data_IF_837008683596
#
_entry.id   IF_837008683596
#
_cell.length_a   1.000
_cell.length_b   1.000
_cell.length_c   1.000
_cell.angle_alpha   90.00
_cell.angle_beta   90.00
_cell.angle_gamma   90.00
#
_symmetry.space_group_name_H-M   'P 1'
#
loop_
_entity.id
_entity.type
_entity.pdbx_description
1 polymer ?
#
# COMPACT_ATOMS: atom_id res chain seq x y z
N UNK A 1 -10.18 -24.25 14.57
CA UNK A 1 -9.69 -22.84 13.69
C UNK A 1 -9.97 -23.07 12.94
N UNK A 2 -10.51 -21.44 12.51
CA UNK A 2 -11.45 -21.47 11.47
C UNK A 2 -10.58 -21.11 10.19
N UNK A 3 -10.52 -21.32 8.73
CA UNK A 3 -9.47 -21.25 8.19
C UNK A 3 -9.23 -19.33 8.03
N UNK A 4 -7.99 -19.21 7.11
CA UNK A 4 -8.04 -17.88 6.84
C UNK A 4 -7.82 -17.60 5.48
N UNK A 5 -8.31 -16.87 4.35
CA UNK A 5 -8.07 -16.77 2.85
C UNK A 5 -7.65 -15.65 2.92
N UNK A 6 -6.27 -16.35 2.31
CA UNK A 6 -4.92 -14.65 1.63
C UNK A 6 -5.61 -14.35 0.15
N UNK A 7 -5.89 -13.07 -0.42
CA UNK A 7 -5.42 -12.85 -2.20
C UNK A 7 -4.57 -11.65 -1.80
N UNK A 8 -3.46 -12.22 -2.66
CA UNK A 8 -2.21 -11.92 -3.60
C UNK A 8 -2.09 -11.48 -4.26
N UNK A 9 -1.87 -9.96 -4.56
CA UNK A 9 -1.81 -9.67 -6.03
C UNK A 9 -0.86 -9.11 -6.31
N UNK A 10 -0.76 -8.42 -7.46
CA UNK A 10 0.64 -7.61 -8.35
C UNK A 10 0.73 -6.10 -7.68
N UNK A 11 1.37 -5.60 -8.74
CA UNK A 11 1.58 -4.18 -8.45
C UNK A 11 0.05 -3.37 -8.62
N UNK A 12 -0.02 -2.52 -7.94
CA UNK A 12 -1.68 -1.64 -7.89
C UNK A 12 -1.22 -0.28 -7.94
N UNK A 13 -1.67 0.15 -8.63
CA UNK A 13 -1.94 1.81 -8.95
C UNK A 13 -3.57 2.47 -9.07
N UNK A 14 -3.65 3.48 -8.41
CA UNK A 14 -4.84 4.47 -8.42
C UNK A 14 -4.94 5.72 -8.85
N UNK A 15 -3.82 6.22 -9.20
CA UNK A 15 -2.98 7.69 -9.63
C UNK A 15 -4.18 7.59 -10.65
N UNK A 16 -5.68 7.70 -10.51
CA UNK A 16 -6.41 8.30 -12.22
C UNK A 16 -7.61 9.28 -11.20
N UNK A 17 -8.57 9.99 -12.28
CA UNK A 17 -9.78 10.87 -11.66
C UNK A 17 -10.52 9.81 -11.07
N UNK A 18 -10.85 8.74 -11.10
CA UNK A 18 -12.00 8.06 -10.93
C UNK A 18 -11.00 6.67 -10.06
N UNK A 19 -10.56 6.93 -8.58
CA UNK A 19 -9.50 5.77 -7.86
C UNK A 19 -10.17 4.40 -7.75
N UNK A 20 -11.22 3.89 -7.53
CA UNK A 20 -11.99 3.04 -7.51
C UNK A 20 -12.15 2.33 -8.61
N UNK A 21 -12.76 2.62 -9.79
CA UNK A 21 -12.49 2.15 -11.15
C UNK A 21 -11.24 1.56 -11.38
N UNK A 22 -10.05 1.49 -10.14
CA UNK A 22 -9.03 0.46 -10.66
C UNK A 22 -9.62 -1.06 -10.09
N UNK A 23 -10.33 -1.12 -8.47
CA UNK A 23 -10.72 -1.69 -8.05
C UNK A 23 -12.05 -2.85 -8.48
N UNK A 24 -12.43 -1.98 -9.40
CA UNK A 24 -14.14 -2.49 -9.67
C UNK A 24 -14.42 -3.52 -10.15
N UNK A 25 -14.07 -3.83 -11.44
CA UNK A 25 -14.24 -5.36 -11.63
C UNK A 25 -13.36 -6.58 -10.94
N UNK A 26 -12.94 -6.65 -9.69
CA UNK A 26 -12.30 -7.29 -9.15
C UNK A 26 -13.03 -7.32 -7.30
N UNK A 27 -13.64 -6.67 -7.60
CA UNK A 27 -14.10 -6.09 -5.79
C UNK A 27 -15.11 -7.66 -5.55
N UNK A 28 -15.61 -8.21 -6.31
CA UNK A 28 -16.22 -9.28 -5.60
C UNK A 28 -15.16 -10.49 -5.24
N UNK A 29 -14.10 -10.70 -5.82
CA UNK A 29 -12.71 -11.64 -5.58
C UNK A 29 -12.61 -11.24 -4.17
N UNK A 30 -11.88 -9.50 -3.96
CA UNK A 30 -11.40 -8.68 -3.16
C UNK A 30 -12.17 -9.07 -1.87
N UNK A 31 -13.45 -9.27 -2.21
CA UNK A 31 -14.62 -8.88 -0.43
C UNK A 31 -14.31 -10.32 0.10
N UNK A 32 -13.85 -11.91 -0.84
CA UNK A 32 -14.36 -12.98 -0.36
C UNK A 32 -12.74 -13.63 0.35
N UNK A 33 -11.75 -12.36 0.84
CA UNK A 33 -10.66 -12.91 1.48
C UNK A 33 -10.71 -11.91 2.59
N UNK A 34 -9.59 -12.77 3.56
CA UNK A 34 -9.85 -12.30 5.18
C UNK A 34 -8.53 -11.00 5.12
N UNK A 35 -7.46 -11.84 4.51
CA UNK A 35 -5.74 -11.00 4.04
C UNK A 35 -5.82 -10.33 2.72
N UNK A 36 -5.53 -9.91 2.33
CA UNK A 36 -5.40 -8.63 0.94
C UNK A 36 -4.06 -8.13 1.26
N UNK A 37 -3.49 -8.61 0.24
CA UNK A 37 -2.19 -8.03 -0.17
C UNK A 37 -2.00 -7.77 -1.25
N UNK A 38 -1.13 -6.78 -1.94
CA UNK A 38 -0.58 -5.95 -2.82
C UNK A 38 0.75 -5.33 -3.03
N UNK A 39 1.03 -5.13 -4.13
CA UNK A 39 1.74 -4.79 -4.00
C UNK A 39 2.05 -2.93 -4.52
N UNK A 40 1.88 -2.05 -3.36
CA UNK A 40 2.01 -0.49 -3.53
C UNK A 40 3.10 0.17 -4.43
N UNK A 41 2.48 0.25 -5.93
CA UNK A 41 3.70 0.19 -7.18
C UNK A 41 3.61 2.17 -6.85
N UNK A 42 3.30 2.63 -6.08
CA UNK A 42 3.49 4.10 -5.75
C UNK A 42 3.59 4.77 -4.09
N UNK A 43 4.31 5.50 -4.02
CA UNK A 43 3.91 6.33 -2.56
C UNK A 43 2.74 7.00 -2.62
N UNK A 44 2.45 7.38 -1.36
CA UNK A 44 1.16 7.35 -1.22
C UNK A 44 1.34 8.73 -0.37
N UNK A 45 1.41 10.37 -0.88
CA UNK A 45 1.61 11.84 -0.99
C UNK A 45 0.71 12.85 -1.19
N UNK A 46 0.80 13.75 -0.38
CA UNK A 46 0.64 15.19 -1.24
C UNK A 46 1.16 15.86 -2.27
N UNK A 47 0.81 16.38 -3.44
CA UNK A 47 1.27 16.91 -4.30
C UNK A 47 2.26 18.07 -3.66
N UNK A 48 2.43 18.64 -2.32
CA UNK A 48 3.21 19.44 -1.75
C UNK A 48 4.59 18.90 -1.90
N UNK A 49 5.08 17.56 -1.72
CA UNK A 49 6.24 16.86 -1.69
C UNK A 49 6.73 16.49 -3.17
N UNK A 50 6.32 17.38 -4.00
CA UNK A 50 6.68 16.67 -5.65
C UNK A 50 8.57 17.39 -5.57
N UNK A 51 9.28 16.28 -5.86
CA UNK A 51 10.59 16.46 -5.55
C UNK A 51 10.99 18.09 -6.50
N UNK A 52 12.02 18.95 -6.65
CA UNK A 52 12.21 19.80 -7.30
C UNK A 52 12.77 19.69 -8.83
N UNK A 53 12.61 18.27 -9.13
CA UNK A 53 13.26 17.90 -10.77
C UNK A 53 12.02 17.43 -11.58
N UNK A 54 10.42 18.08 -10.93
CA UNK A 54 9.65 17.99 -11.67
C UNK A 54 9.30 16.40 -12.18
N UNK A 55 8.98 15.58 -11.17
CA UNK A 55 8.86 14.17 -11.59
C UNK A 55 7.18 14.07 -11.78
N UNK A 56 6.35 15.19 -12.31
CA UNK A 56 4.69 14.96 -12.07
C UNK A 56 4.38 13.49 -12.92
N UNK A 57 4.59 13.46 -14.26
CA UNK A 57 4.49 12.18 -14.68
C UNK A 57 4.70 11.03 -13.99
N UNK A 58 5.62 10.72 -12.91
CA UNK A 58 5.45 9.53 -12.01
C UNK A 58 4.47 9.31 -11.44
N UNK A 59 4.06 7.88 -11.31
CA UNK A 59 3.07 7.67 -10.15
C UNK A 59 3.01 7.64 -9.10
N UNK A 60 2.21 7.89 -8.52
CA UNK A 60 1.81 8.26 -7.28
C UNK A 60 -0.03 8.26 -6.55
N UNK A 61 0.46 8.29 -5.56
CA UNK A 61 -1.13 7.97 -4.85
C UNK A 61 -1.40 9.13 -4.00
N UNK A 62 -2.39 10.38 -4.10
CA UNK A 62 -2.63 11.45 -3.22
C UNK A 62 -3.17 10.52 -2.36
N UNK A 63 -3.15 11.36 -0.80
CA UNK A 63 -3.83 10.57 0.72
C UNK A 63 -5.32 10.39 -0.04
N UNK A 64 -5.88 11.24 -0.50
CA UNK A 64 -7.56 10.88 -0.49
C UNK A 64 -7.78 9.86 -1.67
N UNK A 65 -6.30 9.11 -2.46
CA UNK A 65 -6.95 8.44 -3.42
C UNK A 65 -7.28 6.95 -2.61
N UNK A 66 -5.93 7.02 -0.96
CA UNK A 66 -5.92 5.80 -0.56
C UNK A 66 -7.42 5.10 -0.21
N UNK A 67 -7.83 5.79 -0.33
CA UNK A 67 -9.71 5.51 0.12
C UNK A 67 -10.43 4.01 -0.74
N UNK A 68 -9.91 4.32 -2.28
CA UNK A 68 -10.18 3.40 -2.74
C UNK A 68 -9.40 2.15 -2.66
N UNK A 69 -8.53 1.51 -2.00
CA UNK A 69 -7.77 0.76 -1.17
C UNK A 69 -8.52 0.52 -0.14
N UNK A 70 -9.14 0.89 0.92
CA UNK A 70 -9.52 0.84 2.16
C UNK A 70 -10.87 -0.17 1.85
N UNK A 71 -11.89 0.94 0.69
CA UNK A 71 -13.16 -0.11 -0.07
C UNK A 71 -13.05 -1.06 -0.78
N UNK A 72 -11.88 -1.64 -1.08
CA UNK A 72 -11.40 -2.71 -1.88
C UNK A 72 -10.95 -3.37 -0.75
N UNK A 73 -10.90 -2.86 0.33
CA UNK A 73 -10.57 -4.14 1.67
C UNK A 73 -9.06 -4.52 1.78
N UNK A 74 -7.97 -3.60 1.06
CA UNK A 74 -6.72 -3.80 0.52
C UNK A 74 -6.24 -3.65 2.66
N UNK A 75 -5.59 -4.38 3.08
CA UNK A 75 -5.30 -4.74 4.46
C UNK A 75 -3.62 -4.88 4.88
N UNK A 76 -3.04 -5.48 3.97
CA UNK A 76 -1.36 -5.51 3.66
C UNK A 76 -0.71 -4.91 2.70
N UNK A 77 0.32 -4.13 2.89
CA UNK A 77 1.20 -3.28 1.45
C UNK A 77 2.41 -3.87 1.51
N UNK A 78 2.81 -4.44 0.19
CA UNK A 78 4.77 -4.37 0.32
C UNK A 78 5.23 -2.72 -0.01
N UNK A 79 5.92 -2.21 0.09
CA UNK A 79 6.75 -0.74 -0.10
C UNK A 79 7.84 -0.96 -1.10
N UNK A 80 8.49 -2.40 -0.87
CA UNK A 80 9.59 -2.44 -1.57
C UNK A 80 9.30 -2.55 -3.28
N UNK A 81 9.99 -1.05 -3.74
CA UNK A 81 9.34 -0.81 -4.63
C UNK A 81 9.79 0.42 -5.55
N UNK A 82 10.44 0.18 -6.25
CA UNK A 82 11.39 1.08 -7.46
C UNK A 82 10.71 2.42 -7.37
N UNK A 83 9.97 3.21 -7.85
CA UNK A 83 8.86 4.47 -7.27
C UNK A 83 9.02 5.14 -6.48
N UNK A 84 9.32 4.03 -5.25
CA UNK A 84 9.51 4.74 -3.69
C UNK A 84 10.11 5.82 -3.54
N UNK A 85 11.62 5.37 -4.15
CA UNK A 85 12.14 6.49 -3.88
C UNK A 85 12.19 7.67 -4.83
N UNK A 86 11.49 7.72 -5.89
CA UNK A 86 11.59 8.79 -6.77
C UNK A 86 11.24 9.86 -6.48
N UNK A 87 10.59 10.01 -5.79
CA UNK A 87 9.86 11.38 -5.21
C UNK A 87 10.92 12.08 -4.18
N UNK A 88 11.89 11.57 -3.49
CA UNK A 88 12.73 11.60 -2.13
C UNK A 88 12.15 10.84 -1.18
N UNK A 89 13.40 11.25 -0.14
CA UNK A 89 12.89 10.44 1.15
C UNK A 89 12.20 10.83 1.78
N UNK A 90 11.79 12.15 1.97
CA UNK A 90 10.30 12.58 3.04
C UNK A 90 8.67 12.36 2.74
N UNK A 91 8.56 11.97 1.15
CA UNK A 91 7.27 11.71 0.87
C UNK A 91 7.14 10.21 0.83
N UNK A 92 8.41 9.59 0.97
CA UNK A 92 8.46 8.17 1.39
C UNK A 92 8.14 7.57 2.72
N UNK A 93 8.54 8.52 3.66
CA UNK A 93 8.66 8.25 5.47
C UNK A 93 6.87 9.27 5.03
N UNK A 94 6.37 9.91 4.71
CA UNK A 94 4.99 10.46 5.25
C UNK A 94 3.75 9.19 4.35
N UNK A 95 4.51 8.53 3.25
CA UNK A 95 3.82 6.84 2.86
C UNK A 95 3.96 6.72 4.24
N UNK A 96 4.43 6.15 4.88
CA UNK A 96 4.28 5.17 5.89
C UNK A 96 3.48 5.59 7.12
N UNK A 97 3.69 7.23 7.52
CA UNK A 97 2.46 7.93 8.31
C UNK A 97 0.88 7.76 8.26
N UNK A 98 0.46 7.90 6.90
CA UNK A 98 -0.32 7.58 5.88
C UNK A 98 -1.54 6.22 6.47
N UNK A 99 -0.19 5.12 5.54
CA UNK A 99 -0.86 3.89 6.15
C UNK A 99 -0.89 3.46 7.29
N UNK A 100 0.15 3.56 8.53
CA UNK A 100 0.03 3.46 9.42
C UNK A 100 -1.26 4.06 9.94
N UNK A 101 -1.97 5.29 9.84
CA UNK A 101 -3.16 6.02 10.32
C UNK A 101 -4.46 5.24 9.70
N UNK A 102 -4.31 4.82 8.34
CA UNK A 102 -5.20 4.39 7.69
C UNK A 102 -5.24 2.81 8.27
N UNK A 103 -4.72 2.10 8.93
CA UNK A 103 -4.61 0.90 9.71
C UNK A 103 -4.26 -0.32 8.91
N UNK A 104 -3.31 -0.18 7.41
CA UNK A 104 -2.65 -0.80 6.72
C UNK A 104 -1.74 -1.44 7.21
N UNK A 105 -1.14 -2.67 7.45
CA UNK A 105 0.16 -3.57 7.63
C UNK A 105 0.88 -3.17 6.37
N UNK A 106 2.10 -3.01 6.48
CA UNK A 106 3.12 -2.78 5.49
C UNK A 106 4.46 -3.44 5.35
N UNK A 107 5.43 -3.38 4.88
CA UNK A 107 6.85 -3.89 5.19
C UNK A 107 7.50 -3.70 3.47
N UNK A 108 8.73 -4.09 3.22
CA UNK A 108 10.16 -4.03 2.52
C UNK A 108 10.15 -2.36 2.19
N UNK A 109 9.96 -1.45 3.05
CA UNK A 109 10.39 -0.05 3.16
C UNK A 109 10.76 0.36 4.54
N UNK A 110 11.72 0.94 5.27
CA UNK A 110 11.79 1.69 6.32
C UNK A 110 12.76 2.89 6.30
N UNK A 111 13.16 3.75 7.70
CA UNK A 111 13.32 4.88 7.94
C UNK A 111 15.67 4.24 7.82
N UNK A 112 15.61 3.01 8.11
CA UNK A 112 16.95 2.31 7.84
C UNK A 112 16.58 1.14 7.74
N UNK A 113 17.53 0.04 7.66
CA UNK A 113 18.05 -1.40 7.15
C UNK A 113 16.87 -1.92 8.00
N UNK A 114 17.46 -2.03 9.22
CA UNK A 114 16.27 -2.56 10.44
C UNK A 114 15.09 -2.85 10.34
N UNK A 115 14.70 -1.09 10.23
CA UNK A 115 12.93 -1.27 9.50
C UNK A 115 12.49 -1.37 8.69
N UNK A 116 13.35 -1.48 7.53
CA UNK A 116 13.18 -1.94 5.97
C UNK A 116 12.99 -3.86 6.29
N UNK A 117 13.76 -4.29 7.02
CA UNK A 117 13.57 -5.79 6.93
C UNK A 117 12.22 -6.16 8.44
N UNK A 118 12.00 -5.30 9.06
CA UNK A 118 10.91 -5.73 9.52
C UNK A 118 9.95 -6.27 9.13
N UNK A 119 9.03 -7.54 9.87
CA UNK A 119 7.83 -8.32 9.32
C UNK A 119 7.21 -7.56 9.46
N UNK A 120 6.02 -7.57 8.37
CA UNK A 120 4.66 -6.50 8.94
C UNK A 120 3.71 -7.93 9.08
N UNK A 121 3.39 -7.95 10.16
CA UNK A 121 2.28 -8.89 10.61
C UNK A 121 0.81 -8.41 11.02
N UNK A 122 0.08 -9.98 10.73
CA UNK A 122 -1.18 -9.44 10.71
C UNK A 122 -2.12 -10.55 11.55
N UNK A 123 -3.23 -10.67 12.05
CA UNK A 123 -3.53 -11.69 12.65
C UNK A 123 -5.41 -11.31 12.57
N UNK A 124 -5.52 -12.57 11.80
CA UNK A 124 -6.95 -13.39 11.63
C UNK A 124 -7.68 -14.28 11.90
N UNK A 125 -8.92 -14.53 12.58
CA UNK A 125 -8.79 -15.54 12.95
C UNK A 125 -8.47 -16.58 13.77
N UNK A 126 -7.33 -15.81 14.73
CA UNK A 126 -6.12 -16.63 15.30
C UNK A 126 -5.08 -17.37 14.92
N UNK A 127 -4.98 -16.86 13.36
CA UNK A 127 -4.13 -16.90 12.89
C UNK A 127 -3.13 -16.15 12.56
N UNK A 128 -1.88 -15.96 12.89
CA UNK A 128 -0.97 -15.19 12.47
C UNK A 128 -0.02 -14.88 11.43
N UNK A 129 -0.04 -14.29 10.04
CA UNK A 129 0.77 -14.12 9.05
C UNK A 129 1.69 -13.14 8.59
N UNK A 130 2.75 -13.29 8.68
CA UNK A 130 4.11 -12.69 8.50
C UNK A 130 4.10 -12.29 6.64
N UNK A 131 4.38 -11.19 6.80
CA UNK A 131 4.71 -10.31 5.39
C UNK A 131 6.73 -10.18 5.38
N UNK A 132 7.39 -10.43 4.50
CA UNK A 132 8.98 -10.20 4.88
C UNK A 132 9.25 -9.90 3.57
#
# INVERSE_FOLDING_TARGET
>A
MSDVKLLLVGDTNVGRPDPDSAFAPTLPLLRDADIRFCNLQTIVDDAKYLHPYDRSHLPRTEEWMLQAYLRAGFNVMNQANNPHTYHGHEPLLRSFEVLDAAGIVHAGAGRDLAEARKPAIIERNGTRVAFV
#
